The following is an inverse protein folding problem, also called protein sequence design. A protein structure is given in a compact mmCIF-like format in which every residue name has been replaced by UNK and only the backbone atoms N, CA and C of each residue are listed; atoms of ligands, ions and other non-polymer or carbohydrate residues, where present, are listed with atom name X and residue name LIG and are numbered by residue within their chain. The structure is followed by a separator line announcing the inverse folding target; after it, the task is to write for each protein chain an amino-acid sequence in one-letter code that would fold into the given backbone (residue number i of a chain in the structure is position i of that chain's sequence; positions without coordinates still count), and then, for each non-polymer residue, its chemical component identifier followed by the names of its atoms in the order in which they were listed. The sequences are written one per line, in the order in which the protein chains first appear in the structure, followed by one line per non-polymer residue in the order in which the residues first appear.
data_IF_917748225581
#
_entry.id   IF_917748225581
#
_cell.length_a   1.000
_cell.length_b   1.000
_cell.length_c   1.000
_cell.angle_alpha   90.00
_cell.angle_beta   90.00
_cell.angle_gamma   90.00
#
_symmetry.space_group_name_H-M   'P 1'
#
loop_
_entity.id
_entity.type
_entity.pdbx_description
1 polymer ?
#
# COMPACT_ATOMS: atom_id res chain seq x y z
N UNK A 1 -13.34 0.28 0.77
CA UNK A 1 -12.00 0.84 1.35
C UNK A 1 -10.87 1.10 0.42
N UNK A 2 -10.68 2.36 -0.45
CA UNK A 2 -9.93 2.69 -1.42
C UNK A 2 -8.62 2.59 -0.67
N UNK A 3 -7.38 2.43 -1.27
CA UNK A 3 -6.24 2.32 -0.95
C UNK A 3 -5.61 3.75 -0.35
N UNK A 4 -5.79 4.69 -1.39
CA UNK A 4 -6.16 6.23 -1.17
C UNK A 4 -6.64 6.56 0.37
N UNK A 5 -7.82 6.31 0.88
CA UNK A 5 -8.84 6.47 2.04
C UNK A 5 -7.29 5.58 3.40
N UNK A 6 -6.96 4.60 3.19
CA UNK A 6 -6.77 3.70 3.99
C UNK A 6 -4.99 4.73 4.03
N UNK A 7 -4.13 4.43 3.32
CA UNK A 7 -2.96 5.68 3.08
C UNK A 7 -3.17 7.00 4.21
N UNK A 8 -4.53 7.87 3.67
CA UNK A 8 -5.06 8.33 4.74
C UNK A 8 -5.35 8.52 5.72
N UNK A 9 -6.13 8.09 6.26
CA UNK A 9 -6.16 6.89 7.60
C UNK A 9 -4.82 7.00 8.33
N UNK A 10 -3.73 5.94 8.04
CA UNK A 10 -2.65 5.99 8.36
C UNK A 10 -1.63 6.89 8.94
N UNK A 11 -1.69 7.58 7.96
CA UNK A 11 -0.78 8.84 7.80
C UNK A 11 -1.35 10.03 9.28
N UNK A 12 -2.84 10.07 9.15
CA UNK A 12 -3.15 10.88 10.00
C UNK A 12 -3.41 10.14 11.34
N UNK A 13 -2.90 9.30 11.51
CA UNK A 13 -2.78 7.97 13.38
C UNK A 13 -1.40 8.38 13.35
N UNK A 14 -0.24 8.05 12.39
CA UNK A 14 0.70 8.81 12.66
C UNK A 14 1.28 9.75 13.01
N UNK A 15 0.44 11.40 12.65
CA UNK A 15 0.36 12.17 13.29
C UNK A 15 0.58 12.67 14.60
N UNK A 16 -0.89 11.50 14.98
CA UNK A 16 -1.31 11.69 16.31
C UNK A 16 -0.48 11.18 17.23
N UNK A 17 0.71 10.74 16.90
CA UNK A 17 1.26 9.37 18.01
C UNK A 17 3.03 10.06 18.11
N UNK A 18 3.34 10.65 17.14
CA UNK A 18 4.31 11.33 16.77
C UNK A 18 4.81 13.15 16.93
N UNK A 19 5.40 13.88 17.61
CA UNK A 19 5.30 15.23 17.63
C UNK A 19 6.34 15.54 16.61
N UNK A 20 5.88 15.69 15.32
CA UNK A 20 6.47 15.86 14.01
C UNK A 20 5.48 16.84 13.46
N UNK A 21 5.06 18.02 14.09
CA UNK A 21 4.60 19.26 13.58
C UNK A 21 4.29 19.52 12.07
N UNK A 22 5.23 18.81 11.18
CA UNK A 22 5.44 19.59 9.85
C UNK A 22 5.74 18.09 8.86
N UNK A 23 5.31 17.09 9.15
CA UNK A 23 6.13 15.59 8.09
C UNK A 23 4.61 15.51 7.50
N UNK A 24 2.98 15.21 8.48
CA UNK A 24 2.03 15.23 7.83
C UNK A 24 1.27 16.48 8.27
N UNK A 25 0.47 17.24 6.70
CA UNK A 25 -0.19 18.47 7.28
C UNK A 25 -1.58 18.16 7.06
N UNK A 26 -2.29 18.30 7.50
CA UNK A 26 -3.65 18.51 6.90
C UNK A 26 -4.01 19.67 6.09
N UNK A 27 -5.16 20.08 5.00
CA UNK A 27 -5.42 21.21 4.48
C UNK A 27 -5.63 22.50 5.16
N UNK A 28 -6.54 22.10 6.13
CA UNK A 28 -5.90 22.99 7.25
C UNK A 28 -4.45 23.98 7.54
N UNK A 29 -3.74 23.07 7.94
CA UNK A 29 -2.27 23.53 8.37
C UNK A 29 -1.79 24.15 7.32
N UNK A 30 -1.57 23.21 6.33
CA UNK A 30 -0.95 23.75 5.36
C UNK A 30 -1.31 25.51 4.91
N UNK A 31 -2.80 25.85 4.89
CA UNK A 31 -3.05 27.42 4.23
C UNK A 31 -2.20 27.71 5.41
N UNK A 32 -2.84 27.69 6.92
CA UNK A 32 -2.74 27.98 7.44
C UNK A 32 -0.80 28.96 8.03
N UNK A 33 0.09 27.29 7.20
CA UNK A 33 1.52 27.78 7.22
C UNK A 33 1.64 28.43 6.23
N UNK A 34 1.51 28.78 5.10
CA UNK A 34 1.21 29.73 4.39
C UNK A 34 1.09 31.21 4.62
N UNK A 35 0.03 31.43 5.55
CA UNK A 35 -0.61 32.92 6.01
C UNK A 35 0.44 33.38 6.64
N UNK A 36 0.94 32.05 7.75
CA UNK A 36 2.03 32.87 8.51
C UNK A 36 3.50 33.40 7.94
N UNK A 37 3.69 32.60 6.80
CA UNK A 37 5.01 32.54 6.26
C UNK A 37 4.74 34.33 5.28
N UNK A 38 3.14 34.24 5.36
CA UNK A 38 3.32 35.94 4.19
C UNK A 38 3.47 36.44 4.81
N UNK A 39 2.27 36.61 6.46
CA UNK A 39 2.70 37.41 7.44
C UNK A 39 3.70 38.07 8.13
N UNK A 40 5.04 36.75 8.27
CA UNK A 40 5.99 37.16 8.85
C UNK A 40 7.03 37.85 7.22
N UNK A 41 6.72 37.48 6.62
CA UNK A 41 7.50 38.19 5.16
C UNK A 41 6.78 39.58 5.69
N UNK A 42 5.69 40.18 5.56
CA UNK A 42 5.51 41.06 5.51
C UNK A 42 5.62 42.31 7.31
N UNK A 43 6.29 41.38 7.93
CA UNK A 43 6.37 42.10 9.31
C UNK A 43 7.73 42.62 9.34
N UNK A 44 7.36 44.00 9.52
CA UNK A 44 8.28 44.98 9.75
C UNK A 44 9.49 44.69 11.20
N UNK A 45 8.64 44.40 12.40
CA UNK A 45 10.05 43.41 13.33
C UNK A 45 9.26 42.33 13.45
N UNK A 46 9.89 40.86 12.94
CA UNK A 46 9.45 39.95 13.18
C UNK A 46 9.92 39.38 14.81
N UNK A 47 8.81 38.57 15.01
CA UNK A 47 8.88 37.82 16.15
C UNK A 47 9.93 36.06 16.31
N UNK A 48 10.27 36.09 17.34
CA UNK A 48 11.12 34.77 16.97
C UNK A 48 10.21 32.97 16.45
N UNK A 49 9.10 33.54 17.04
CA UNK A 49 8.40 32.55 15.56
C UNK A 49 8.37 32.59 14.57
N UNK A 50 8.20 33.88 14.22
CA UNK A 50 8.30 34.51 12.33
C UNK A 50 9.68 34.36 12.29
N UNK A 51 10.28 34.65 12.43
CA UNK A 51 11.96 34.17 12.66
C UNK A 51 11.97 32.59 12.23
N UNK A 52 11.45 31.58 12.78
CA UNK A 52 11.86 30.37 12.78
C UNK A 52 11.05 29.39 11.47
N UNK A 53 9.63 30.53 10.89
CA UNK A 53 9.40 29.84 10.17
C UNK A 53 9.42 30.38 8.59
N UNK A 54 10.20 31.53 8.83
CA UNK A 54 11.17 32.36 7.67
C UNK A 54 12.36 31.28 7.36
N UNK A 55 12.95 31.20 8.59
CA UNK A 55 14.20 29.97 7.96
C UNK A 55 13.66 29.15 7.61
N UNK A 56 12.45 28.47 7.32
CA UNK A 56 12.75 27.01 7.58
C UNK A 56 11.46 26.83 6.16
N UNK A 57 10.72 27.47 6.05
CA UNK A 57 10.03 27.87 4.93
C UNK A 57 9.84 29.03 3.92
N UNK A 58 9.28 29.15 2.99
CA UNK A 58 9.24 29.85 1.96
C UNK A 58 7.68 29.58 1.30
N UNK A 59 6.64 30.34 0.23
CA UNK A 59 6.10 30.32 -0.47
C UNK A 59 6.35 31.09 -1.61
N UNK A 60 6.01 29.81 -3.01
CA UNK A 60 5.64 30.82 -4.16
C UNK A 60 4.58 30.41 -4.93
N UNK A 61 4.27 31.61 -5.99
CA UNK A 61 3.32 31.53 -6.76
C UNK A 61 3.61 30.60 -7.95
N UNK A 62 2.39 29.54 -8.17
CA UNK A 62 2.53 28.77 -9.42
C UNK A 62 1.22 28.80 -10.02
N UNK A 63 1.10 29.47 -10.82
CA UNK A 63 -0.09 29.78 -11.30
C UNK A 63 -0.76 30.75 -10.18
N UNK A 64 -1.95 30.61 -10.34
CA UNK A 64 -3.10 31.18 -9.38
C UNK A 64 -3.07 30.32 -7.74
N UNK A 65 -2.05 29.26 -7.62
CA UNK A 65 -1.66 28.76 -6.56
C UNK A 65 -0.20 28.84 -5.74
N UNK A 66 -0.78 29.13 -4.26
CA UNK A 66 0.49 29.59 -3.37
C UNK A 66 0.98 27.90 -2.94
N UNK A 67 2.19 27.62 -2.85
CA UNK A 67 2.63 26.44 -2.90
C UNK A 67 3.77 26.84 -1.55
N UNK A 68 3.62 25.97 -0.55
CA UNK A 68 4.83 26.18 0.55
C UNK A 68 6.05 25.64 -0.15
N UNK A 69 6.99 25.97 0.70
CA UNK A 69 8.47 25.09 -0.09
C UNK A 69 9.51 24.93 0.89
N UNK A 70 10.72 24.53 0.92
CA UNK A 70 11.60 24.63 2.30
C UNK A 70 12.57 25.53 1.57
N UNK A 71 13.17 26.24 2.56
CA UNK A 71 14.54 27.03 2.09
C UNK A 71 15.68 26.36 3.09
N UNK A 72 16.86 26.29 2.64
CA UNK A 72 17.98 25.91 3.58
C UNK A 72 19.00 25.24 2.67
N UNK A 73 18.56 24.41 1.44
CA UNK A 73 19.65 23.18 1.03
C UNK A 73 19.70 23.51 -0.68
N UNK A 74 19.48 24.58 -0.80
CA UNK A 74 19.97 24.85 -2.26
C UNK A 74 19.08 24.17 -3.89
N UNK A 75 17.97 23.21 -2.97
CA UNK A 75 17.48 22.84 -4.12
C UNK A 75 15.80 23.10 -3.78
N UNK A 76 14.92 22.94 -4.16
CA UNK A 76 13.48 23.64 -4.50
C UNK A 76 12.68 22.52 -4.04
N UNK A 77 12.06 22.63 -3.05
CA UNK A 77 11.04 20.83 -2.78
C UNK A 77 10.25 21.90 -2.18
N UNK A 78 9.14 21.17 -2.16
CA UNK A 78 7.86 21.87 -2.10
C UNK A 78 7.02 20.82 -0.61
N UNK A 79 6.55 21.65 -0.16
CA UNK A 79 5.60 20.53 1.10
C UNK A 79 4.41 20.43 0.45
N UNK A 80 3.78 19.46 0.63
CA UNK A 80 2.27 18.48 0.06
C UNK A 80 1.81 18.62 1.43
N UNK A 81 0.45 19.20 0.79
CA UNK A 81 -0.87 18.25 2.22
C UNK A 81 -1.45 16.97 2.14
N UNK A 82 -1.56 16.43 3.12
CA UNK A 82 -1.59 15.21 3.42
C UNK A 82 -2.50 14.22 2.09
N UNK A 83 -3.64 15.40 2.13
CA UNK A 83 -4.51 14.60 1.18
C UNK A 83 -4.33 14.75 -0.64
N UNK A 84 -3.22 15.39 -0.72
CA UNK A 84 -2.22 15.04 -1.99
C UNK A 84 -0.98 13.99 -1.96
N UNK A 85 -0.43 13.68 -0.82
CA UNK A 85 0.72 13.22 -0.78
C UNK A 85 0.28 11.64 -1.70
N UNK A 86 -0.76 10.72 -1.52
CA UNK A 86 -1.02 9.60 -2.14
C UNK A 86 -1.08 9.77 -3.33
N UNK A 87 -1.89 10.71 -4.34
CA UNK A 87 -1.82 10.87 -5.69
C UNK A 87 -0.37 11.40 -5.89
N UNK A 88 0.30 12.03 -5.21
CA UNK A 88 1.70 12.68 -6.03
C UNK A 88 2.52 11.35 -5.93
N UNK A 89 2.87 10.66 -4.85
CA UNK A 89 3.64 9.21 -4.83
C UNK A 89 3.01 8.30 -5.46
N UNK A 90 1.94 8.03 -6.03
CA UNK A 90 1.38 7.13 -6.82
C UNK A 90 1.86 7.68 -8.31
N UNK A 91 1.80 8.92 -8.52
CA UNK A 91 2.12 9.44 -9.84
C UNK A 91 4.14 9.03 -9.94
N UNK A 92 4.73 9.46 -8.86
CA UNK A 92 5.99 9.18 -8.85
C UNK A 92 6.16 7.91 -9.43
N UNK A 93 5.58 6.91 -8.35
CA UNK A 93 5.79 5.28 -8.37
C UNK A 93 5.71 5.10 -9.53
N UNK A 94 4.87 5.41 -10.61
CA UNK A 94 4.04 5.03 -11.99
C UNK A 94 5.49 5.75 -12.94
N UNK A 95 5.64 6.76 -12.51
CA UNK A 95 7.27 7.45 -13.67
C UNK A 95 8.38 6.56 -13.32
N UNK A 96 8.74 6.14 -12.47
CA UNK A 96 10.28 5.48 -12.29
C UNK A 96 9.23 3.66 -12.42
N UNK A 97 8.66 3.57 -13.03
CA UNK A 97 8.31 2.49 -13.55
C UNK A 97 8.19 1.45 -12.01
N UNK A 98 7.39 1.95 -10.99
CA UNK A 98 7.45 0.87 -9.85
C UNK A 98 8.73 0.54 -9.49
N UNK A 99 9.61 1.68 -9.02
CA UNK A 99 10.93 0.79 -7.99
C UNK A 99 10.95 1.05 -7.16
N UNK A 100 11.67 0.06 -6.64
CA UNK A 100 11.93 -0.14 -5.09
C UNK A 100 11.81 1.08 -4.27
N UNK A 101 11.26 0.96 -2.55
CA UNK A 101 11.28 1.77 -1.84
C UNK A 101 12.23 2.75 -1.49
N UNK A 102 13.61 2.17 -1.99
CA UNK A 102 14.48 3.59 -1.49
C UNK A 102 14.77 4.30 -3.05
N UNK A 103 14.57 3.66 -4.27
CA UNK A 103 14.48 4.53 -5.52
C UNK A 103 13.41 5.41 -5.41
N UNK A 104 12.55 4.95 -5.00
CA UNK A 104 11.02 5.96 -4.81
C UNK A 104 11.19 6.92 -3.90
N UNK A 105 12.05 6.80 -2.59
CA UNK A 105 12.48 7.88 -1.34
C UNK A 105 13.02 9.11 -1.79
N UNK A 106 14.28 8.17 -2.54
CA UNK A 106 15.40 9.07 -3.67
C UNK A 106 14.55 10.19 -4.78
N UNK A 107 13.34 9.42 -5.22
CA UNK A 107 13.19 10.43 -6.10
C UNK A 107 12.07 11.12 -5.85
N UNK A 108 11.00 10.84 -4.87
CA UNK A 108 10.53 11.67 -3.94
C UNK A 108 11.09 12.92 -3.08
N UNK A 109 12.22 12.75 -2.79
CA UNK A 109 13.07 13.63 -1.67
C UNK A 109 13.38 15.00 -2.60
N UNK A 110 13.63 14.01 -3.93
CA UNK A 110 14.51 15.20 -4.98
C UNK A 110 13.25 16.65 -4.85
N UNK A 111 12.29 16.07 -4.84
CA UNK A 111 11.15 17.52 -5.07
C UNK A 111 10.33 17.83 -3.70
N UNK A 112 10.22 16.84 -2.88
CA UNK A 112 9.44 17.32 -1.71
C UNK A 112 9.85 16.99 -0.76
N UNK A 113 9.50 17.85 0.20
CA UNK A 113 10.31 18.26 2.02
C UNK A 113 9.73 17.16 2.49
N UNK A 114 8.14 16.70 2.84
CA UNK A 114 7.77 16.22 4.19
C UNK A 114 7.32 14.43 3.90
N UNK A 115 8.06 14.55 2.27
CA UNK A 115 8.21 13.01 1.97
C UNK A 115 8.94 11.96 2.64
N UNK A 116 8.50 11.04 3.88
CA UNK A 116 9.26 10.89 4.81
C UNK A 116 9.45 8.91 4.73
N UNK A 117 10.67 8.71 5.19
CA UNK A 117 10.97 7.16 5.20
C UNK A 117 9.85 6.27 5.21
N UNK A 118 8.80 6.69 6.27
CA UNK A 118 7.83 6.14 7.54
C UNK A 118 6.96 6.24 6.45
N UNK A 119 6.54 7.49 5.81
CA UNK A 119 5.13 7.32 4.82
C UNK A 119 5.08 6.52 3.57
N UNK A 120 6.61 6.46 2.94
CA UNK A 120 7.06 5.32 1.82
C UNK A 120 7.16 4.12 2.60
N UNK A 121 7.62 3.78 3.83
CA UNK A 121 7.31 2.62 4.33
C UNK A 121 6.03 2.09 4.52
N UNK A 122 4.74 2.98 5.07
CA UNK A 122 3.44 2.74 4.74
C UNK A 122 3.11 2.71 3.38
N UNK A 123 3.32 3.32 2.32
CA UNK A 123 2.96 2.94 1.19
C UNK A 123 3.39 1.07 0.43
N UNK A 124 5.21 1.38 0.68
CA UNK A 124 5.71 0.40 0.87
C UNK A 124 5.10 -1.10 1.30
N UNK A 125 4.87 -1.22 2.29
CA UNK A 125 3.71 -2.10 3.28
C UNK A 125 2.46 -2.50 2.66
N UNK A 126 1.94 -1.38 1.62
CA UNK A 126 0.60 -1.92 0.79
C UNK A 126 0.95 -2.54 -0.15
N UNK A 127 2.29 -2.27 -0.90
CA UNK A 127 2.66 -3.10 -1.93
C UNK A 127 3.73 -4.25 -1.88
N UNK A 128 3.99 -4.69 -0.47
CA UNK A 128 4.89 -5.73 0.08
C UNK A 128 4.50 -5.94 1.59
N UNK A 129 3.56 -5.91 1.58
CA UNK A 129 3.22 -6.38 3.31
C UNK A 129 2.06 -6.54 3.60
N UNK A 130 1.26 -8.04 2.96
CA UNK A 130 0.82 -8.92 3.75
C UNK A 130 0.64 -8.80 5.33
N UNK A 131 -0.43 -8.01 5.67
CA UNK A 131 -1.22 -7.96 6.54
C UNK A 131 -2.33 -6.91 6.96
N UNK A 132 -3.59 -7.38 6.32
CA UNK A 132 -4.71 -7.32 7.19
C UNK A 132 -5.30 -5.42 6.77
N UNK A 133 -5.29 -5.12 5.52
CA UNK A 133 -6.86 -5.15 5.61
C UNK A 133 -7.02 -5.32 4.00
N UNK A 134 -8.23 -5.98 3.67
CA UNK A 134 -8.93 -6.74 2.38
C UNK A 134 -8.84 -6.22 1.30
N UNK A 135 -7.70 -6.09 0.72
CA UNK A 135 -7.50 -6.02 -0.87
C UNK A 135 -7.71 -6.77 -1.50
N UNK A 136 -9.03 -6.43 -2.15
CA UNK A 136 -9.87 -7.97 -3.21
C UNK A 136 -8.71 -8.31 -4.53
N UNK A 137 -8.22 -8.87 -3.92
CA UNK A 137 -6.94 -9.97 -5.09
C UNK A 137 -7.64 -10.35 -6.15
N UNK A 138 -8.28 -10.36 -7.44
CA UNK A 138 -8.75 -11.24 -8.27
C UNK A 138 -7.34 -11.73 -9.08
N UNK A 139 -7.95 -13.19 -9.58
CA UNK A 139 -7.20 -13.38 -10.34
C UNK A 139 -7.74 -13.25 -11.81
N UNK A 140 -7.03 -13.14 -12.67
CA UNK A 140 -7.70 -13.27 -14.09
C UNK A 140 -6.70 -13.87 -15.09
N UNK A 141 -7.35 -14.19 -16.41
CA UNK A 141 -6.65 -14.56 -17.31
C UNK A 141 -6.75 -13.69 -18.54
N UNK A 142 -5.22 -14.00 -19.01
CA UNK A 142 -4.64 -12.90 -19.95
C UNK A 142 -5.58 -14.10 -21.25
N UNK A 143 -5.81 -13.44 -22.44
CA UNK A 143 -6.10 -13.77 -23.83
C UNK A 143 -5.37 -14.83 -24.27
N UNK A 144 -4.46 -14.89 -23.57
CA UNK A 144 -3.53 -16.22 -24.27
C UNK A 144 -2.89 -17.11 -22.84
N UNK A 145 -4.29 -17.30 -21.98
CA UNK A 145 -4.04 -18.12 -20.95
C UNK A 145 -3.49 -17.70 -19.52
N UNK A 146 -2.62 -16.77 -19.51
CA UNK A 146 -1.89 -16.98 -18.19
C UNK A 146 -2.58 -16.01 -17.32
N UNK A 147 -2.37 -16.45 -16.07
CA UNK A 147 -3.01 -16.01 -15.01
C UNK A 147 -2.29 -14.38 -14.57
N UNK A 148 -2.98 -13.27 -14.45
CA UNK A 148 -2.50 -12.19 -13.55
C UNK A 148 -3.26 -12.09 -12.32
N UNK A 149 -2.70 -11.30 -11.59
CA UNK A 149 -3.07 -11.05 -10.34
C UNK A 149 -3.46 -9.14 -10.33
N UNK A 150 -4.49 -9.45 -10.18
CA UNK A 150 -5.43 -7.81 -10.18
C UNK A 150 -5.35 -7.68 -8.54
N UNK A 151 -4.52 -6.69 -7.96
CA UNK A 151 -4.66 -6.10 -6.40
C UNK A 151 -4.20 -4.72 -6.62
N UNK A 152 -5.32 -3.67 -5.85
CA UNK A 152 -5.37 -2.82 -6.14
C UNK A 152 -5.03 -1.25 -7.00
N UNK A 153 -5.84 -1.89 -7.98
CA UNK A 153 -5.38 -1.26 -9.49
C UNK A 153 -4.25 -1.81 -10.26
N UNK A 154 -3.31 -2.52 -10.04
CA UNK A 154 -2.28 -2.41 -10.83
C UNK A 154 -2.10 -4.43 -11.20
N UNK A 155 -1.74 -4.86 -11.82
CA UNK A 155 -1.61 -6.17 -12.19
C UNK A 155 -0.46 -6.84 -12.38
N UNK A 156 -0.43 -8.24 -11.83
CA UNK A 156 0.67 -8.52 -11.74
C UNK A 156 0.20 -9.91 -11.91
N UNK A 157 2.29 -10.61 -12.91
CA UNK A 157 2.30 -11.71 -13.95
C UNK A 157 2.70 -12.70 -12.60
N UNK A 158 2.41 -14.08 -13.00
CA UNK A 158 3.29 -15.45 -11.99
C UNK A 158 4.28 -15.34 -13.11
N UNK A 159 5.20 -15.24 -11.82
CA UNK A 159 6.71 -15.81 -12.03
C UNK A 159 6.94 -17.50 -11.28
N UNK A 160 7.54 -18.17 -12.53
CA UNK A 160 7.92 -19.64 -12.03
C UNK A 160 9.69 -19.29 -11.93
N UNK A 161 9.88 -19.15 -10.16
CA UNK A 161 10.86 -19.30 -9.58
C UNK A 161 11.59 -20.43 -9.11
N UNK A 162 13.10 -21.15 -9.68
CA UNK A 162 13.12 -22.26 -9.29
C UNK A 162 14.49 -21.94 -8.26
N UNK A 163 14.96 -22.52 -7.49
CA UNK A 163 14.29 -23.60 -6.85
C UNK A 163 13.50 -23.64 -5.42
N UNK A 164 12.61 -23.04 -5.04
CA UNK A 164 11.90 -22.43 -4.05
C UNK A 164 10.16 -22.80 -4.20
N UNK A 165 9.77 -23.12 -3.51
CA UNK A 165 8.09 -23.23 -3.17
C UNK A 165 7.55 -22.18 -3.41
N UNK A 166 7.45 -21.26 -3.15
CA UNK A 166 7.00 -19.76 -3.06
C UNK A 166 6.24 -19.25 -4.52
N UNK A 167 5.08 -18.85 -4.76
CA UNK A 167 4.86 -18.15 -5.52
C UNK A 167 4.55 -16.79 -5.90
N UNK A 168 5.76 -16.02 -6.64
CA UNK A 168 6.23 -14.82 -6.57
C UNK A 168 5.26 -14.32 -7.86
N UNK A 169 4.59 -13.24 -7.47
CA UNK A 169 3.67 -12.38 -8.75
C UNK A 169 4.57 -11.54 -8.88
N UNK A 170 4.93 -11.23 -10.29
CA UNK A 170 5.78 -10.02 -10.29
C UNK A 170 5.36 -8.97 -11.15
N UNK A 171 5.34 -7.64 -10.93
CA UNK A 171 4.16 -6.10 -11.57
C UNK A 171 4.24 -7.04 -13.11
N UNK A 172 3.19 -7.07 -14.05
CA UNK A 172 3.16 -7.07 -15.03
C UNK A 172 4.00 -5.92 -15.91
N UNK A 173 4.05 -4.79 -15.91
CA UNK A 173 5.05 -3.82 -16.16
C UNK A 173 7.05 -4.15 -16.28
N UNK A 174 7.26 -5.01 -14.95
CA UNK A 174 8.31 -5.70 -14.88
C UNK A 174 9.25 -5.45 -16.24
N UNK A 175 8.58 -6.19 -17.58
CA UNK A 175 9.75 -6.31 -18.80
C UNK A 175 9.68 -4.82 -19.41
N UNK A 176 8.34 -4.30 -19.63
CA UNK A 176 8.47 -2.94 -20.27
C UNK A 176 8.60 -1.37 -19.53
N UNK A 177 9.06 -1.57 -18.14
CA UNK A 177 9.39 -0.28 -17.49
C UNK A 177 10.77 -0.89 -16.46
N UNK A 178 10.83 -2.17 -16.45
CA UNK A 178 11.47 -2.27 -15.40
C UNK A 178 11.59 -2.57 -13.57
N UNK A 179 10.12 -2.66 -13.74
CA UNK A 179 9.24 -2.70 -12.49
C UNK A 179 9.63 -3.84 -11.46
N UNK A 180 10.26 -3.65 -10.21
CA UNK A 180 10.77 -4.64 -9.50
C UNK A 180 10.03 -4.81 -8.61
N UNK A 181 8.52 -4.17 -8.51
CA UNK A 181 7.41 -4.81 -7.16
C UNK A 181 7.04 -6.11 -7.85
N UNK A 182 6.54 -6.79 -6.21
CA UNK A 182 6.13 -8.11 -6.67
C UNK A 182 5.89 -9.11 -5.05
N UNK A 183 4.46 -9.14 -5.38
CA UNK A 183 3.98 -9.84 -4.19
C UNK A 183 4.24 -11.30 -4.11
N UNK A 184 4.12 -11.66 -2.61
CA UNK A 184 4.00 -13.36 -2.56
C UNK A 184 3.00 -13.89 -1.54
N UNK A 185 2.45 -14.88 -2.05
CA UNK A 185 1.26 -15.26 -1.79
C UNK A 185 1.54 -16.30 -0.35
N UNK A 186 1.50 -15.66 0.72
CA UNK A 186 1.69 -16.02 2.59
C UNK A 186 0.18 -16.80 2.52
N UNK A 187 -0.48 -17.56 3.22
CA UNK A 187 -1.79 -17.78 3.88
C UNK A 187 -1.29 -17.93 5.25
N UNK A 188 -2.12 -17.31 6.16
CA UNK A 188 -2.86 -17.28 7.34
C UNK A 188 -3.55 -18.39 7.46
N UNK A 189 -2.93 -19.22 8.51
CA UNK A 189 -4.22 -20.81 9.08
C UNK A 189 -4.46 -20.21 10.33
N UNK A 190 -5.97 -20.04 10.34
CA UNK A 190 -6.98 -18.95 11.41
C UNK A 190 -7.00 -20.38 12.31
N UNK A 191 -7.38 -20.67 13.89
CA UNK A 191 -8.38 -21.77 14.34
C UNK A 191 -9.75 -21.77 14.45
N UNK A 192 -10.73 -22.24 14.36
CA UNK A 192 -11.89 -22.68 14.32
C UNK A 192 -12.50 -22.74 16.38
N UNK A 193 -13.37 -22.38 16.69
CA UNK A 193 -13.58 -22.04 17.86
C UNK A 193 -13.10 -23.65 18.51
N UNK A 194 -13.47 -24.55 17.56
CA UNK A 194 -13.24 -25.92 18.29
C UNK A 194 -11.74 -26.28 17.99
N UNK A 195 -11.00 -25.33 17.44
CA UNK A 195 -9.43 -25.47 17.63
C UNK A 195 -9.05 -26.32 16.57
N UNK A 196 -10.07 -26.75 15.04
CA UNK A 196 -9.46 -26.92 13.99
C UNK A 196 -8.89 -26.37 13.03
N UNK A 197 -7.95 -26.31 12.45
CA UNK A 197 -7.29 -25.33 11.33
C UNK A 197 -8.66 -24.90 10.48
N UNK A 198 -8.44 -23.54 10.05
CA UNK A 198 -9.15 -22.93 8.72
C UNK A 198 -7.98 -22.27 8.33
N UNK A 199 -8.67 -21.73 6.76
CA UNK A 199 -7.84 -20.86 6.04
C UNK A 199 -8.65 -20.20 5.44
N UNK A 200 -8.74 -18.88 5.53
CA UNK A 200 -9.36 -18.02 4.98
C UNK A 200 -8.80 -17.24 3.72
N UNK A 201 -9.48 -17.37 2.20
CA UNK A 201 -9.18 -16.85 1.01
C UNK A 201 -10.41 -15.95 0.67
N UNK A 202 -10.26 -14.64 -0.10
CA UNK A 202 -11.43 -14.06 -0.49
C UNK A 202 -12.60 -14.02 -0.26
N UNK A 203 -12.92 -13.92 1.15
CA UNK A 203 -14.33 -13.59 2.19
C UNK A 203 -14.77 -14.95 2.87
N UNK A 204 -13.88 -16.40 1.70
CA UNK A 204 -14.70 -17.53 1.94
C UNK A 204 -13.97 -18.46 2.79
N UNK A 205 -13.91 -19.11 3.65
CA UNK A 205 -13.43 -20.16 5.06
C UNK A 205 -13.40 -21.65 4.28
N UNK A 206 -12.20 -22.25 4.38
CA UNK A 206 -11.86 -23.40 4.58
C UNK A 206 -11.46 -24.56 5.49
N UNK A 207 -11.86 -25.41 5.47
CA UNK A 207 -11.26 -26.41 6.59
C UNK A 207 -10.08 -27.80 6.06
N UNK A 208 -9.29 -27.66 6.77
CA UNK A 208 -7.78 -29.15 6.49
C UNK A 208 -8.70 -30.19 5.86
N UNK A 209 -8.19 -30.88 4.81
CA UNK A 209 -8.18 -32.57 5.28
C UNK A 209 -7.20 -32.71 6.09
N UNK A 210 -7.68 -33.67 6.92
CA UNK A 210 -6.36 -34.58 7.15
C UNK A 210 -5.26 -35.19 6.39
N UNK A 211 -4.17 -35.01 6.47
CA UNK A 211 -2.79 -35.79 5.55
C UNK A 211 -2.08 -36.11 6.44
N UNK A 212 -1.07 -37.25 6.06
CA UNK A 212 0.10 -37.29 6.05
C UNK A 212 1.11 -36.59 6.05
N UNK A 213 1.11 -35.61 4.86
CA UNK A 213 1.79 -35.33 4.44
C UNK A 213 1.80 -34.15 4.68
N UNK A 214 3.46 -32.75 4.13
CA UNK A 214 2.94 -31.42 4.60
C UNK A 214 1.81 -30.83 3.33
N UNK A 215 1.88 -31.78 2.17
CA UNK A 215 0.65 -31.16 1.28
C UNK A 215 -0.94 -31.30 2.48
N UNK A 216 -1.61 -30.26 2.40
CA UNK A 216 -2.93 -30.46 2.82
C UNK A 216 -3.97 -29.60 2.07
N UNK A 217 -4.85 -30.57 1.75
CA UNK A 217 -5.95 -30.15 1.00
C UNK A 217 -7.17 -29.08 1.67
N UNK A 218 -7.36 -27.87 1.46
CA UNK A 218 -8.93 -27.52 2.15
C UNK A 218 -9.64 -27.19 1.61
N UNK A 219 -10.84 -27.67 1.69
CA UNK A 219 -12.54 -27.93 1.37
C UNK A 219 -13.15 -26.32 1.48
N UNK A 220 -13.53 -26.24 1.08
CA UNK A 220 -14.74 -24.52 1.07
C UNK A 220 -15.36 -25.47 2.56
N UNK A 221 -15.58 -24.68 3.26
CA UNK A 221 -16.58 -25.10 4.80
C UNK A 221 -17.96 -25.33 4.95
N UNK A 222 -18.36 -24.38 3.14
CA UNK A 222 -19.80 -25.17 3.19
C UNK A 222 -20.08 -26.22 2.26
N UNK A 223 -18.77 -26.83 1.80
CA UNK A 223 -18.97 -27.84 1.06
C UNK A 223 -20.02 -29.18 1.73
N UNK A 224 -19.81 -29.55 2.92
CA UNK A 224 -21.25 -30.21 2.82
C UNK A 224 -22.09 -29.81 2.79
N UNK A 225 -22.56 -28.84 3.17
CA UNK A 225 -23.93 -28.14 3.52
C UNK A 225 -24.41 -27.73 1.98
N UNK A 226 -23.58 -27.33 1.15
CA UNK A 226 -23.83 -26.77 0.20
C UNK A 226 -23.22 -27.17 -1.40
N UNK A 227 -22.67 -27.90 -1.15
CA UNK A 227 -21.65 -29.44 -2.54
C UNK A 227 -20.65 -28.31 -2.97
N UNK A 228 -19.84 -27.65 -2.28
CA UNK A 228 -19.21 -26.42 -2.82
C UNK A 228 -18.04 -27.02 -3.11
N UNK A 229 -17.51 -27.00 -4.25
CA UNK A 229 -16.03 -28.03 -5.12
C UNK A 229 -14.59 -26.98 -5.03
N UNK A 230 -15.31 -25.44 -4.32
CA UNK A 230 -13.78 -24.37 -4.37
C UNK A 230 -13.10 -25.14 -3.23
N UNK A 231 -11.51 -25.31 -3.86
CA UNK A 231 -10.58 -25.64 -2.84
C UNK A 231 -9.08 -25.06 -2.69
N UNK A 232 -8.62 -25.06 -1.76
CA UNK A 232 -7.09 -24.81 -1.52
C UNK A 232 -6.22 -25.83 -1.66
N UNK A 233 -5.30 -25.80 -1.88
CA UNK A 233 -4.09 -26.90 -1.72
C UNK A 233 -2.66 -26.13 -1.11
N UNK A 234 -2.55 -26.44 0.02
CA UNK A 234 -1.06 -26.03 0.43
C UNK A 234 0.18 -27.12 0.88
N UNK A 235 1.34 -26.40 0.61
CA UNK A 235 2.33 -27.47 1.01
C UNK A 235 3.74 -26.63 2.08
N UNK A 236 4.02 -27.13 3.14
CA UNK A 236 4.41 -26.37 4.13
C UNK A 236 4.12 -25.05 4.81
N UNK A 237 2.95 -24.90 4.24
CA UNK A 237 1.90 -23.43 5.30
C UNK A 237 1.98 -22.63 4.26
N UNK A 238 2.07 -23.03 2.50
CA UNK A 238 2.38 -21.97 1.48
C UNK A 238 0.73 -22.39 0.24
N UNK A 239 0.28 -21.64 -0.24
CA UNK A 239 -0.70 -22.28 -1.17
C UNK A 239 0.21 -21.74 -2.96
N UNK A 240 -0.29 -23.72 -2.81
CA UNK A 240 0.55 -23.90 -3.80
C UNK A 240 -0.50 -23.98 -5.50
N UNK A 241 -1.77 -24.10 -4.83
CA UNK A 241 -3.20 -24.16 -5.94
C UNK A 241 -4.18 -23.81 -5.24
N UNK A 242 -5.00 -23.26 -6.16
CA UNK A 242 -6.87 -23.49 -5.48
C UNK A 242 -7.55 -22.99 -6.70
N UNK A 243 -9.08 -23.62 -6.41
CA UNK A 243 -10.16 -23.45 -7.40
C UNK A 243 -11.02 -22.37 -6.33
N UNK A 244 -11.14 -21.43 -6.93
CA UNK A 244 -12.57 -20.42 -5.68
C UNK A 244 -13.77 -19.96 -6.97
N UNK A 245 -14.13 -21.03 -7.86
CA UNK A 245 -15.64 -21.06 -7.97
C UNK A 245 -16.48 -22.09 -6.85
N UNK A 246 -17.51 -20.48 -6.31
CA UNK A 246 -18.28 -21.23 -5.38
C UNK A 246 -19.15 -20.99 -6.04
N UNK A 247 -20.35 -21.99 -5.74
CA UNK A 247 -21.51 -21.68 -5.95
C UNK A 247 -22.93 -21.17 -4.62
N UNK A 248 -22.26 -20.13 -4.02
CA UNK A 248 -22.92 -19.41 -3.32
C UNK A 248 -22.23 -18.54 -2.79
N UNK A 249 -22.78 -17.34 -2.43
CA UNK A 249 -22.69 -16.33 -1.77
C UNK A 249 -21.98 -16.58 -0.34
N UNK A 250 -20.47 -15.36 -0.57
CA UNK A 250 -19.88 -15.19 0.87
C UNK A 250 -20.68 -15.27 2.37
N UNK A 251 -20.07 -16.26 3.31
CA UNK A 251 -21.16 -15.69 4.69
C UNK A 251 -20.71 -14.64 5.06
N UNK A 252 -21.68 -14.20 5.74
CA UNK A 252 -21.88 -13.22 6.46
C UNK A 252 -20.90 -12.87 7.67
N UNK A 253 -20.01 -11.91 7.52
CA UNK A 253 -19.08 -11.68 8.75
C UNK A 253 -19.40 -11.75 9.85
N UNK A 254 -19.76 -12.69 10.78
CA UNK A 254 -19.67 -12.31 12.34
C UNK A 254 -18.85 -11.82 12.85
#
# INVERSE_FOLDING_TARGET
MQMRDRFLYEIYQSENRKSSHYKVLTREKYINLIEQVEEAELAEKKTPMQYRRLKRFGVINIGNEKKLVARGDGNLRYFLPADELFDVIDGIHDAIGHAGRDKMLAEATQSFANITKEMDKGLWQYSNNTNFIFISAQIMKTTKGKSLMWISGYTYRATNSEPRKIRRWQCSTYFNEGCNAFIVTKVQILKSLKGKPLIRLNSYTYHATPSKTSKIRWRCSTHNRMSCRAFIITVDEEMIASNEQHNHTPPRAT
#
